data_IF_966063639236
#
_entry.id   IF_966063639236
#
_cell.length_a   1.000
_cell.length_b   1.000
_cell.length_c   1.000
_cell.angle_alpha   90.00
_cell.angle_beta   90.00
_cell.angle_gamma   90.00
#
_symmetry.space_group_name_H-M   'P 1'
#
loop_
_entity.id
_entity.type
_entity.pdbx_description
1 polymer ?
#
# COMPACT_ATOMS: atom_id res chain seq x y z
N UNK A 1 1.44 -8.09 -10.49
CA UNK A 1 0.05 -7.64 -10.08
C UNK A 1 -0.94 -8.18 -10.95
N UNK A 2 -2.32 -8.40 -9.84
CA UNK A 2 -3.12 -9.39 -10.46
C UNK A 2 -3.93 -8.64 -11.81
N UNK A 3 -3.65 -7.52 -12.48
CA UNK A 3 -4.18 -5.96 -13.28
C UNK A 3 -3.35 -6.69 -14.53
N UNK A 4 -2.25 -7.24 -14.46
CA UNK A 4 -1.75 -7.80 -15.61
C UNK A 4 -1.84 -8.84 -16.08
N UNK A 5 -3.24 -9.61 -15.34
CA UNK A 5 -3.16 -10.88 -15.86
C UNK A 5 -5.01 -11.22 -16.30
N UNK A 6 -5.64 -10.08 -16.19
CA UNK A 6 -7.49 -9.93 -15.93
C UNK A 6 -7.88 -9.75 -17.18
N UNK A 7 -7.10 -9.30 -18.03
CA UNK A 7 -7.79 -8.90 -19.73
C UNK A 7 -7.53 -7.48 -19.29
N UNK A 8 -7.80 -6.41 -20.80
CA UNK A 8 -7.65 -5.58 -20.59
C UNK A 8 -9.22 -5.00 -21.52
N UNK A 9 -10.06 -4.39 -21.17
CA UNK A 9 -11.05 -3.78 -21.84
C UNK A 9 -10.39 -2.70 -23.23
N UNK A 10 -11.56 -2.98 -24.31
CA UNK A 10 -10.28 -2.49 -25.57
C UNK A 10 -11.66 -2.70 -26.76
N UNK A 11 -11.11 -1.50 -27.48
CA UNK A 11 -11.53 -0.97 -28.75
C UNK A 11 -10.77 -1.28 -30.11
N UNK A 12 -11.45 -1.17 -31.15
CA UNK A 12 -10.58 -1.30 -32.57
C UNK A 12 -10.59 0.14 -32.92
N UNK A 13 -9.86 0.53 -33.87
CA UNK A 13 -9.13 2.02 -34.57
C UNK A 13 -11.03 2.67 -35.14
N UNK A 14 -11.36 1.79 -35.99
CA UNK A 14 -12.70 1.80 -36.74
C UNK A 14 -14.18 1.91 -35.85
N UNK A 15 -13.82 1.23 -34.68
CA UNK A 15 -14.59 1.53 -34.00
C UNK A 15 -15.49 3.38 -33.76
N UNK A 16 -16.88 3.10 -34.13
CA UNK A 16 -17.19 4.86 -33.57
C UNK A 16 -17.24 4.83 -31.79
N UNK A 17 -16.87 5.96 -31.73
CA UNK A 17 -16.64 7.05 -30.32
C UNK A 17 -17.62 5.82 -29.56
N UNK A 18 -19.02 6.39 -29.91
CA UNK A 18 -19.65 5.72 -29.06
C UNK A 18 -19.65 4.71 -28.26
N UNK A 19 -18.81 3.44 -28.72
CA UNK A 19 -18.70 2.21 -28.37
C UNK A 19 -17.64 2.57 -26.91
N UNK A 20 -16.50 3.31 -27.21
CA UNK A 20 -16.00 3.57 -26.30
C UNK A 20 -16.52 4.36 -25.22
N UNK A 21 -17.15 5.10 -25.77
CA UNK A 21 -17.84 6.07 -24.01
C UNK A 21 -18.41 5.10 -23.57
N UNK A 22 -19.83 4.04 -24.46
CA UNK A 22 -20.43 3.12 -23.24
C UNK A 22 -19.61 1.85 -22.85
N UNK A 23 -18.45 1.41 -23.20
CA UNK A 23 -17.47 0.73 -22.23
C UNK A 23 -16.58 1.36 -21.38
N UNK A 24 -16.74 3.36 -21.34
CA UNK A 24 -15.87 3.28 -20.26
C UNK A 24 -16.71 3.64 -19.17
N UNK A 25 -18.21 4.42 -19.72
CA UNK A 25 -18.71 4.57 -18.63
C UNK A 25 -19.61 3.39 -17.68
N UNK A 26 -20.34 2.23 -18.74
CA UNK A 26 -20.23 1.30 -18.23
C UNK A 26 -19.50 0.62 -17.04
N UNK A 27 -18.09 0.19 -17.28
CA UNK A 27 -16.84 -0.51 -17.14
C UNK A 27 -16.33 0.46 -16.20
N UNK A 28 -16.83 1.54 -15.79
CA UNK A 28 -16.02 2.54 -14.79
C UNK A 28 -14.63 2.93 -14.94
N UNK A 29 -14.10 2.31 -16.26
CA UNK A 29 -12.48 2.74 -16.53
C UNK A 29 -12.22 4.25 -17.17
N UNK A 30 -11.47 4.82 -17.00
CA UNK A 30 -10.89 6.01 -17.57
C UNK A 30 -9.98 5.74 -18.96
N UNK A 31 -9.38 4.71 -19.03
CA UNK A 31 -8.84 4.35 -20.52
C UNK A 31 -9.33 3.05 -20.91
N UNK A 32 -8.93 2.61 -22.53
CA UNK A 32 -8.97 1.07 -23.29
C UNK A 32 -8.14 0.71 -23.84
N UNK A 33 -7.80 0.03 -24.15
CA UNK A 33 -6.57 -0.17 -25.37
C UNK A 33 -7.38 -0.73 -26.45
N UNK A 34 -6.25 0.20 -27.58
CA UNK A 34 -7.01 0.48 -28.85
C UNK A 34 -6.20 -0.47 -29.43
N UNK A 35 -6.79 -2.11 -29.83
CA UNK A 35 -5.78 -3.04 -30.67
C UNK A 35 -6.18 -3.32 -31.75
N UNK A 36 -5.59 -4.25 -32.53
CA UNK A 36 -5.85 -4.80 -33.46
C UNK A 36 -6.72 -6.27 -33.36
N UNK A 37 -7.20 -7.00 -35.01
CA UNK A 37 -7.45 -8.33 -35.07
C UNK A 37 -6.20 -9.26 -34.09
N UNK A 38 -5.66 -8.99 -34.12
CA UNK A 38 -4.47 -9.83 -33.15
C UNK A 38 -4.20 -9.65 -32.17
N UNK A 39 -4.71 -8.52 -31.80
CA UNK A 39 -4.37 -8.31 -30.33
C UNK A 39 -3.17 -7.66 -29.91
N UNK A 40 -2.37 -6.91 -30.86
CA UNK A 40 -1.46 -6.11 -30.79
C UNK A 40 -1.88 -4.40 -30.14
N UNK A 41 -1.49 -4.10 -29.52
CA UNK A 41 -1.34 -2.51 -28.64
C UNK A 41 -1.27 -1.71 -30.47
N UNK A 42 -2.55 -0.79 -30.35
CA UNK A 42 -2.40 0.07 -31.55
C UNK A 42 -2.22 1.90 -31.20
N UNK A 43 -2.81 1.52 -29.67
CA UNK A 43 -2.49 2.98 -28.73
C UNK A 43 -3.30 2.74 -27.41
N UNK A 44 -3.66 3.83 -26.38
CA UNK A 44 -5.07 4.17 -25.92
C UNK A 44 -6.05 5.21 -26.43
N UNK A 45 -7.21 4.99 -26.00
CA UNK A 45 -8.19 5.84 -25.78
C UNK A 45 -8.37 5.97 -24.30
N UNK A 46 -8.45 7.78 -24.31
CA UNK A 46 -8.65 8.04 -22.69
C UNK A 46 -9.80 8.95 -22.98
N UNK A 47 -10.40 9.38 -21.70
CA UNK A 47 -11.16 10.65 -21.69
C UNK A 47 -10.32 11.55 -22.17
N UNK A 48 -8.96 12.09 -21.20
CA UNK A 48 -7.83 12.78 -21.35
C UNK A 48 -7.64 13.11 -23.20
N UNK A 49 -7.52 12.06 -23.62
CA UNK A 49 -7.03 11.89 -25.42
C UNK A 49 -8.39 12.38 -25.94
N UNK A 50 -9.90 11.98 -25.79
CA UNK A 50 -11.37 12.42 -26.35
C UNK A 50 -11.16 13.78 -26.32
N UNK A 51 -10.74 14.42 -24.86
CA UNK A 51 -10.51 15.94 -24.32
C UNK A 51 -9.73 16.80 -25.61
N UNK A 52 -8.73 16.50 -25.67
CA UNK A 52 -7.68 16.91 -25.76
C UNK A 52 -8.15 16.91 -27.41
N UNK A 53 -8.21 16.20 -28.44
CA UNK A 53 -8.95 15.99 -29.78
C UNK A 53 -10.04 16.65 -30.10
N UNK A 54 -10.84 16.83 -29.14
CA UNK A 54 -12.35 17.83 -29.52
C UNK A 54 -12.06 18.82 -29.16
N UNK A 55 -10.89 19.42 -28.15
CA UNK A 55 -10.20 21.16 -27.81
C UNK A 55 -9.81 21.24 -29.42
N UNK A 56 -9.10 20.39 -30.27
CA UNK A 56 -8.14 20.68 -31.55
C UNK A 56 -9.45 21.20 -32.70
N UNK A 57 -10.65 21.37 -32.32
CA UNK A 57 -11.30 21.59 -33.47
C UNK A 57 -12.01 20.44 -34.46
N UNK A 58 -11.68 19.00 -33.79
CA UNK A 58 -11.80 17.85 -34.51
C UNK A 58 -13.12 17.21 -34.49
N UNK A 59 -13.90 16.48 -35.61
CA UNK A 59 -14.72 15.89 -35.51
C UNK A 59 -14.98 14.86 -35.10
N UNK A 60 -14.86 14.10 -33.52
CA UNK A 60 -14.92 12.67 -33.50
C UNK A 60 -15.82 12.09 -33.89
N UNK A 61 -15.09 11.33 -34.60
CA UNK A 61 -16.76 9.97 -35.43
C UNK A 61 -16.22 8.33 -34.78
N UNK A 62 -14.77 8.32 -35.16
CA UNK A 62 -14.07 7.35 -34.65
C UNK A 62 -13.11 6.82 -33.66
N UNK A 63 -12.44 5.97 -32.79
CA UNK A 63 -11.62 5.70 -31.84
C UNK A 63 -10.35 6.33 -32.52
N UNK A 64 -10.29 6.11 -34.30
CA UNK A 64 -8.85 6.89 -34.95
C UNK A 64 -8.60 8.32 -34.78
N UNK A 65 -9.77 8.67 -34.16
CA UNK A 65 -10.11 10.23 -34.48
C UNK A 65 -9.22 11.22 -32.96
N UNK A 66 -9.01 10.00 -31.82
CA UNK A 66 -8.62 10.59 -30.81
C UNK A 66 -7.67 9.54 -30.06
N UNK A 67 -7.44 8.57 -30.46
CA UNK A 67 -6.73 7.45 -30.16
C UNK A 67 -5.14 8.16 -29.77
N UNK A 68 -4.59 7.81 -28.53
CA UNK A 68 -2.88 8.40 -28.30
C UNK A 68 -2.28 7.24 -28.41
N UNK A 69 -1.65 7.25 -29.47
CA UNK A 69 -0.52 6.15 -29.71
C UNK A 69 0.97 6.43 -29.13
N UNK A 70 1.20 6.87 -27.85
CA UNK A 70 2.31 7.39 -27.12
C UNK A 70 2.23 6.18 -26.06
N UNK A 71 1.16 5.78 -26.00
CA UNK A 71 0.53 4.60 -24.78
C UNK A 71 2.16 3.56 -24.68
N UNK A 72 2.44 3.14 -23.56
CA UNK A 72 3.20 2.68 -22.97
C UNK A 72 2.98 0.92 -22.90
N UNK A 73 3.57 0.03 -23.56
CA UNK A 73 3.40 -1.53 -23.76
C UNK A 73 5.06 -2.15 -23.27
N UNK A 74 4.73 -2.63 -22.41
CA UNK A 74 5.66 -3.24 -21.46
C UNK A 74 5.50 -5.22 -21.38
N UNK A 75 6.53 -5.63 -21.23
CA UNK A 75 6.72 -6.99 -21.56
C UNK A 75 6.34 -8.03 -20.13
N UNK A 76 5.51 -8.97 -19.86
CA UNK A 76 5.43 -8.95 -18.72
C UNK A 76 6.24 -9.24 -17.80
N UNK A 77 7.47 -9.73 -18.26
CA UNK A 77 8.27 -10.35 -17.70
C UNK A 77 9.68 -8.98 -16.99
N UNK A 78 8.97 -8.16 -17.62
CA UNK A 78 10.14 -6.84 -17.08
C UNK A 78 9.81 -6.04 -15.39
N UNK A 79 10.46 -5.64 -15.14
CA UNK A 79 10.62 -4.99 -13.84
C UNK A 79 9.36 -4.03 -13.68
N UNK A 80 8.70 -3.98 -12.83
CA UNK A 80 7.44 -3.12 -12.45
C UNK A 80 8.13 -1.74 -11.93
N UNK A 81 9.32 -1.93 -11.58
CA UNK A 81 10.16 -0.78 -10.35
C UNK A 81 10.27 -0.09 -11.60
N UNK A 82 11.10 -0.65 -12.79
CA UNK A 82 12.08 0.22 -13.89
C UNK A 82 10.67 1.38 -14.45
N UNK A 83 9.16 0.97 -14.36
CA UNK A 83 8.18 1.35 -15.25
C UNK A 83 7.31 2.80 -14.49
N UNK A 84 7.32 2.59 -12.84
CA UNK A 84 6.67 3.76 -11.98
C UNK A 84 6.60 4.88 -12.65
N UNK A 85 8.17 5.48 -13.22
CA UNK A 85 7.92 6.43 -13.58
C UNK A 85 7.57 6.87 -15.11
N UNK A 86 7.07 5.65 -15.44
CA UNK A 86 6.02 6.27 -16.78
C UNK A 86 5.06 6.09 -16.42
N UNK A 87 4.54 5.07 -15.62
CA UNK A 87 3.08 4.96 -14.81
C UNK A 87 2.55 6.08 -14.27
N UNK A 88 3.52 6.68 -13.63
CA UNK A 88 3.33 8.33 -12.74
C UNK A 88 3.06 9.23 -13.91
N UNK A 89 3.32 9.35 -14.90
CA UNK A 89 3.60 10.17 -16.00
C UNK A 89 2.46 10.06 -16.65
N UNK A 90 2.08 8.89 -17.32
CA UNK A 90 0.97 8.52 -18.24
C UNK A 90 -0.67 8.11 -17.36
N UNK A 91 -0.36 7.96 -16.37
CA UNK A 91 -1.28 7.19 -15.56
C UNK A 91 -1.42 5.57 -15.47
N UNK A 92 -0.94 4.74 -16.81
CA UNK A 92 -1.09 3.80 -16.85
C UNK A 92 -0.16 3.03 -17.75
N UNK A 93 0.22 1.53 -17.77
CA UNK A 93 0.84 1.18 -18.97
C UNK A 93 0.29 -0.03 -19.10
N UNK A 94 0.26 -0.22 -20.78
CA UNK A 94 -0.34 -1.98 -20.81
C UNK A 94 1.01 -3.00 -20.59
N UNK A 95 0.32 -3.85 -20.45
CA UNK A 95 1.18 -5.70 -20.10
C UNK A 95 0.90 -6.35 -21.66
N UNK A 96 1.92 -6.98 -22.37
CA UNK A 96 2.01 -7.95 -23.20
C UNK A 96 2.67 -9.19 -23.06
N UNK A 97 1.97 -10.42 -23.51
CA UNK A 97 2.80 -11.74 -23.43
C UNK A 97 3.76 -11.58 -24.36
N UNK A 98 4.49 -13.08 -24.52
CA UNK A 98 5.88 -12.92 -25.58
C UNK A 98 5.40 -12.79 -26.69
N UNK A 99 4.25 -13.46 -26.88
CA UNK A 99 3.67 -12.78 -28.63
C UNK A 99 2.67 -11.54 -28.69
N UNK A 100 3.54 -10.15 -28.16
CA UNK A 100 3.24 -9.23 -28.14
C UNK A 100 1.32 -8.73 -28.32
N UNK A 101 0.83 -9.99 -27.32
CA UNK A 101 -0.62 -9.37 -27.21
C UNK A 101 -1.07 -8.86 -26.15
N UNK A 102 -2.04 -7.82 -25.76
CA UNK A 102 -2.32 -7.41 -24.67
C UNK A 102 -2.75 -7.89 -23.56
N UNK A 103 -2.39 -8.02 -22.46
CA UNK A 103 -2.60 -9.69 -21.20
C UNK A 103 -3.63 -8.35 -20.38
N UNK A 104 -2.89 -7.28 -20.17
CA UNK A 104 -3.45 -6.53 -19.22
C UNK A 104 -3.06 -5.04 -18.93
N UNK A 105 -3.32 -4.29 -18.11
CA UNK A 105 -2.80 -2.77 -17.65
C UNK A 105 -2.58 -2.78 -16.24
N UNK A 106 -1.42 -1.83 -16.11
CA UNK A 106 -1.08 -0.77 -15.13
C UNK A 106 -1.06 -0.05 -14.94
N UNK A 107 -2.46 0.61 -13.69
CA UNK A 107 -2.39 1.96 -13.46
C UNK A 107 -1.73 2.33 -12.17
N UNK A 108 -1.88 4.11 -11.98
CA UNK A 108 -0.89 4.50 -10.77
C UNK A 108 -1.71 4.54 -10.26
N UNK A 109 -3.70 3.69 -10.01
CA UNK A 109 -4.64 3.68 -8.90
C UNK A 109 -4.02 1.93 -8.60
N UNK A 110 -3.57 1.20 -9.07
CA UNK A 110 -3.06 -0.27 -8.72
C UNK A 110 -1.76 -0.20 -7.83
N UNK A 111 -0.63 0.88 -8.57
CA UNK A 111 0.43 1.38 -8.00
C UNK A 111 -0.05 1.53 -6.60
N UNK A 112 -0.58 2.35 -6.50
CA UNK A 112 -1.52 3.26 -4.85
C UNK A 112 -1.87 2.34 -4.07
N UNK A 113 -2.92 1.23 -4.64
CA UNK A 113 -3.44 0.44 -3.34
C UNK A 113 -2.38 -0.83 -3.05
N UNK A 114 -1.45 -0.97 -3.91
CA UNK A 114 -0.21 -2.35 -3.33
C UNK A 114 0.64 -1.66 -2.56
N UNK A 115 1.04 -0.14 -2.89
CA UNK A 115 1.30 0.49 -1.55
C UNK A 115 0.89 0.63 -0.91
N UNK A 116 -0.56 1.10 -0.53
CA UNK A 116 -1.22 1.16 0.70
C UNK A 116 -1.01 -0.16 1.48
N UNK A 117 -1.19 -1.08 0.54
CA UNK A 117 -1.33 -2.53 1.22
C UNK A 117 0.23 -2.69 1.66
N UNK A 118 1.07 -2.95 1.53
CA UNK A 118 2.55 -2.94 1.66
C UNK A 118 3.11 -2.18 3.28
N UNK A 119 2.86 -1.11 2.86
CA UNK A 119 3.32 0.36 3.64
C UNK A 119 2.14 0.44 4.93
N UNK A 120 1.08 0.17 5.35
CA UNK A 120 -0.05 -0.11 6.25
C UNK A 120 0.34 -0.47 7.80
N UNK A 121 0.93 -1.78 7.14
CA UNK A 121 1.76 -2.73 8.39
C UNK A 121 2.71 -1.86 9.12
N UNK A 122 3.63 -1.78 8.36
CA UNK A 122 4.63 -0.48 9.27
C UNK A 122 4.17 0.72 9.82
N UNK A 123 2.93 1.26 9.24
CA UNK A 123 2.22 2.67 9.76
C UNK A 123 1.98 2.67 11.12
N UNK A 124 0.64 0.83 11.10
CA UNK A 124 0.73 0.48 12.22
C UNK A 124 1.47 0.07 13.40
N UNK A 125 2.66 -0.57 13.34
CA UNK A 125 3.25 -0.76 14.43
C UNK A 125 3.81 0.22 14.75
N UNK A 126 4.77 1.30 13.86
CA UNK A 126 5.46 2.40 14.18
C UNK A 126 4.57 3.47 14.72
N UNK A 127 3.29 3.25 14.98
CA UNK A 127 2.05 4.02 15.70
C UNK A 127 2.02 3.18 16.82
N UNK A 128 2.03 1.79 17.18
CA UNK A 128 1.95 1.30 18.68
C UNK A 128 2.91 1.52 19.29
N UNK A 129 3.90 1.53 18.87
CA UNK A 129 5.81 2.15 19.44
C UNK A 129 5.85 3.47 19.93
N UNK A 130 5.26 4.29 19.16
CA UNK A 130 5.33 5.28 19.34
C UNK A 130 4.17 5.69 20.27
N UNK A 131 2.83 5.45 20.46
CA UNK A 131 2.18 5.44 21.53
C UNK A 131 2.72 4.89 23.25
N UNK A 132 3.37 3.46 23.02
CA UNK A 132 3.78 2.96 24.22
C UNK A 132 5.42 3.65 24.84
N UNK A 133 6.03 3.80 24.04
CA UNK A 133 7.08 5.15 24.30
C UNK A 133 6.93 6.39 24.91
N UNK A 134 5.65 6.73 24.46
CA UNK A 134 5.01 8.14 24.72
C UNK A 134 4.96 7.91 26.57
N UNK A 135 3.51 6.80 26.28
CA UNK A 135 3.12 6.24 27.59
C UNK A 135 4.54 6.13 28.75
N UNK A 136 5.54 5.19 28.89
CA UNK A 136 6.55 4.64 29.42
C UNK A 136 7.59 6.18 29.74
N UNK A 137 7.66 6.59 28.86
CA UNK A 137 8.57 8.27 29.56
C UNK A 137 7.53 8.94 30.47
N UNK A 138 6.00 8.79 30.81
CA UNK A 138 5.19 9.49 31.46
C UNK A 138 5.58 8.91 32.77
N UNK A 139 5.15 7.83 33.01
CA UNK A 139 5.48 6.76 34.04
C UNK A 139 6.54 6.53 34.75
N UNK A 140 7.72 5.96 33.33
CA UNK A 140 8.87 5.52 34.33
C UNK A 140 10.15 6.74 34.37
N UNK A 141 11.07 6.20 34.94
CA UNK A 141 12.08 6.85 34.97
C UNK A 141 13.26 6.39 34.82
N UNK A 142 14.19 6.94 33.60
CA UNK A 142 15.41 6.66 32.94
C UNK A 142 15.90 5.48 33.72
N UNK A 143 16.29 5.13 34.84
CA UNK A 143 16.59 3.90 35.91
C UNK A 143 15.93 3.04 35.51
N UNK A 144 14.68 2.94 35.62
CA UNK A 144 13.40 1.72 35.13
C UNK A 144 13.80 1.37 33.58
N UNK A 145 13.73 2.17 32.76
CA UNK A 145 13.86 1.86 31.02
C UNK A 145 14.99 0.96 31.10
N UNK A 146 16.32 1.86 31.57
CA UNK A 146 17.25 1.10 31.50
C UNK A 146 17.38 -0.58 32.51
N UNK A 147 16.92 -0.79 33.03
CA UNK A 147 17.05 -1.81 33.85
C UNK A 147 15.98 -3.17 32.99
N UNK A 148 14.87 -2.38 31.95
CA UNK A 148 14.31 -2.86 30.97
C UNK A 148 15.20 -3.20 29.76
N UNK A 149 16.20 -2.45 29.30
CA UNK A 149 17.45 -2.88 28.16
C UNK A 149 18.16 -3.88 28.31
N UNK A 150 18.43 -4.00 27.34
CA UNK A 150 19.81 -5.39 27.38
C UNK A 150 20.87 -4.72 27.89
N UNK A 151 21.42 -5.40 29.08
CA UNK A 151 22.56 -5.15 29.81
C UNK A 151 23.76 -4.18 29.07
N UNK A 152 24.26 -4.83 27.84
CA UNK A 152 24.65 -4.23 26.86
C UNK A 152 24.38 -2.27 26.32
N UNK A 153 23.07 -1.95 25.80
CA UNK A 153 22.59 -0.86 25.56
C UNK A 153 22.08 0.01 27.26
N UNK A 154 22.09 -0.80 28.52
CA UNK A 154 21.39 0.10 29.08
C UNK A 154 22.06 1.16 29.70
N UNK A 155 23.57 1.39 29.46
CA UNK A 155 23.82 2.68 29.53
C UNK A 155 23.55 3.63 28.48
N UNK A 156 23.36 3.21 27.85
CA UNK A 156 23.34 4.28 26.27
C UNK A 156 21.14 4.86 26.18
N UNK A 157 20.66 4.28 27.02
CA UNK A 157 19.06 4.91 27.64
C UNK A 157 19.14 5.77 27.80
N UNK A 158 18.32 6.63 27.40
CA UNK A 158 18.22 8.47 27.83
C UNK A 158 16.48 8.65 27.99
N UNK A 159 15.50 7.52 26.95
CA UNK A 159 14.37 8.06 26.89
C UNK A 159 13.65 6.47 26.48
N UNK A 160 12.46 6.12 27.00
CA UNK A 160 11.70 4.81 26.45
C UNK A 160 12.10 5.31 24.68
N UNK A 161 12.36 5.82 24.00
CA UNK A 161 12.56 6.14 22.12
C UNK A 161 13.71 5.16 22.12
N UNK A 162 14.33 4.90 22.98
CA UNK A 162 15.83 4.23 23.20
C UNK A 162 15.64 2.84 23.18
N UNK A 163 14.42 2.44 23.93
CA UNK A 163 14.04 0.71 24.11
C UNK A 163 13.49 0.23 22.41
N UNK A 164 13.81 -0.98 21.98
CA UNK A 164 13.05 -2.02 21.05
C UNK A 164 11.99 -2.54 21.96
N UNK A 165 11.06 -2.59 20.88
CA UNK A 165 9.74 -2.88 21.61
C UNK A 165 9.56 -4.27 22.19
N UNK A 166 10.89 -5.38 22.28
CA UNK A 166 10.56 -6.26 23.06
C UNK A 166 10.87 -5.71 24.48
N UNK A 167 11.90 -4.67 24.87
CA UNK A 167 11.85 -4.40 25.93
C UNK A 167 10.99 -3.96 26.57
N UNK A 168 9.77 -3.32 26.20
CA UNK A 168 8.34 -2.84 26.72
C UNK A 168 7.54 -4.30 27.37
N UNK A 169 7.83 -5.45 26.90
CA UNK A 169 7.29 -6.66 27.71
C UNK A 169 7.88 -6.82 28.77
N UNK A 170 9.34 -6.41 29.04
CA UNK A 170 9.79 -6.76 30.35
C UNK A 170 9.73 -5.46 31.03
N UNK A 171 9.42 -4.47 30.74
CA UNK A 171 9.36 -2.98 31.55
C UNK A 171 7.79 -3.44 31.88
N UNK A 172 6.92 -3.92 31.20
CA UNK A 172 5.40 -3.95 31.79
C UNK A 172 5.07 -5.69 32.53
N UNK A 173 5.80 -6.27 32.24
CA UNK A 173 5.81 -7.52 33.06
C UNK A 173 5.14 -7.91 34.22
N UNK A 174 5.45 -6.88 35.35
CA UNK A 174 4.91 -6.83 36.62
C UNK A 174 3.73 -5.71 36.63
N UNK A 175 2.68 -6.39 37.42
CA UNK A 175 1.74 -5.79 37.95
C UNK A 175 1.70 -4.44 38.28
N UNK A 176 2.94 -4.19 38.94
CA UNK A 176 3.17 -2.77 39.59
C UNK A 176 3.26 -2.15 38.81
N UNK A 177 4.56 -2.51 38.14
CA UNK A 177 4.52 -1.56 36.37
C UNK A 177 3.51 -1.18 35.82
N UNK A 178 2.74 -2.68 35.25
CA UNK A 178 1.77 -2.07 34.35
C UNK A 178 0.47 -1.46 35.07
N UNK A 179 0.36 -1.03 36.51
CA UNK A 179 -0.58 -0.07 37.20
C UNK A 179 -0.44 1.26 37.07
N UNK A 180 1.14 1.46 36.95
CA UNK A 180 1.08 3.02 36.69
C UNK A 180 1.01 3.69 34.87
N UNK A 181 0.83 2.55 34.26
CA UNK A 181 -0.17 3.38 32.91
C UNK A 181 -1.43 3.57 32.78
N UNK A 182 -2.24 3.21 34.26
CA UNK A 182 -3.65 3.25 34.40
C UNK A 182 -4.61 2.94 33.18
N UNK A 183 -4.07 2.31 32.23
CA UNK A 183 -4.98 2.07 31.17
C UNK A 183 -6.07 0.59 31.79
N UNK A 184 -6.90 0.94 31.27
CA UNK A 184 -8.31 0.11 31.93
C UNK A 184 -8.49 -0.72 30.76
N UNK A 185 -7.62 -1.68 30.80
CA UNK A 185 -7.03 -2.71 30.00
C UNK A 185 -6.69 -4.41 31.00
N UNK A 186 -6.51 -5.12 30.41
CA UNK A 186 -6.38 -6.34 31.15
C UNK A 186 -4.95 -6.27 30.44
N UNK A 187 -4.79 -6.94 31.86
CA UNK A 187 -2.64 -6.92 31.89
C UNK A 187 -2.19 -8.25 30.56
N UNK A 188 -2.73 -9.22 30.95
CA UNK A 188 -2.30 -10.30 30.31
C UNK A 188 -2.26 -10.39 28.89
N UNK A 189 -3.57 -9.98 28.64
CA UNK A 189 -4.12 -9.97 26.98
C UNK A 189 -3.15 -8.75 26.48
N UNK A 190 -3.09 -7.79 26.70
CA UNK A 190 -2.02 -6.52 26.58
C UNK A 190 -0.78 -7.59 26.26
N UNK A 191 -0.25 -7.97 27.11
CA UNK A 191 1.23 -8.55 26.84
C UNK A 191 1.12 -9.56 25.73
N UNK A 192 0.12 -10.32 25.73
CA UNK A 192 -0.38 -11.12 24.32
C UNK A 192 -0.05 -10.41 22.76
N UNK A 193 -0.86 -9.55 22.92
CA UNK A 193 -1.37 -8.65 21.89
C UNK A 193 0.43 -7.86 22.08
N UNK A 194 1.36 -7.07 22.54
CA UNK A 194 2.08 -6.48 22.50
C UNK A 194 3.47 -7.80 21.35
N UNK A 195 3.58 -8.80 22.00
CA UNK A 195 4.23 -10.14 21.46
C UNK A 195 3.60 -10.44 20.23
N UNK A 196 2.64 -10.04 19.69
CA UNK A 196 2.35 -10.06 18.42
C UNK A 196 2.93 -9.13 17.33
N UNK A 197 2.60 -7.55 17.96
CA UNK A 197 3.48 -6.71 17.46
C UNK A 197 4.77 -6.35 17.24
N UNK A 198 5.24 -7.25 18.11
CA UNK A 198 6.96 -7.50 18.34
C UNK A 198 7.06 -8.77 16.82
N UNK A 199 6.23 -9.63 17.19
CA UNK A 199 6.67 -10.86 16.02
C UNK A 199 6.36 -10.05 14.10
N UNK A 200 5.36 -9.16 13.95
CA UNK A 200 4.99 -8.69 13.21
C UNK A 200 6.03 -7.63 12.73
N UNK A 201 6.45 -6.82 13.71
CA UNK A 201 7.43 -5.67 13.44
C UNK A 201 8.74 -6.62 13.07
N UNK A 202 9.32 -7.40 13.39
CA UNK A 202 10.56 -8.47 13.38
C UNK A 202 9.85 -9.24 11.66
N UNK A 203 9.45 -9.63 11.16
CA UNK A 203 8.72 -10.28 9.66
C UNK A 203 8.98 -9.37 8.92
N UNK A 204 8.31 -8.10 9.06
CA UNK A 204 8.30 -6.71 8.16
C UNK A 204 9.59 -6.18 8.08
N UNK A 205 10.52 -6.69 9.41
CA UNK A 205 11.86 -5.49 8.85
C UNK A 205 12.75 -7.04 8.45
N UNK A 206 12.56 -8.09 8.04
CA UNK A 206 12.82 -9.26 7.70
C UNK A 206 12.59 -9.17 5.97
N UNK A 207 12.13 -8.33 5.32
CA UNK A 207 11.27 -8.42 4.45
C UNK A 207 10.56 -9.32 3.48
N UNK A 208 9.89 -10.10 4.34
CA UNK A 208 9.38 -11.25 3.96
C UNK A 208 8.64 -10.50 3.16
N UNK A 209 8.79 -11.70 1.83
CA UNK A 209 8.18 -11.65 0.24
C UNK A 209 6.45 -11.28 0.45
N UNK A 210 5.88 -11.71 1.41
CA UNK A 210 4.59 -12.11 1.27
C UNK A 210 3.98 -10.87 1.80
N UNK A 211 2.79 -10.59 1.87
CA UNK A 211 2.44 -9.70 2.49
C UNK A 211 1.30 -10.30 3.85
N UNK A 212 1.12 -9.73 4.91
CA UNK A 212 0.86 -10.11 6.44
C UNK A 212 -0.79 -10.52 5.69
N UNK A 213 -0.83 -11.92 6.59
CA UNK A 213 -2.24 -12.54 6.65
C UNK A 213 -3.50 -11.57 6.74
N UNK A 214 -4.52 -11.17 6.37
CA UNK A 214 -5.40 -10.81 7.08
C UNK A 214 -5.97 -10.85 8.39
N UNK A 215 -5.71 -11.89 8.86
CA UNK A 215 -6.19 -12.46 10.16
C UNK A 215 -5.28 -11.25 11.39
N UNK A 216 -3.79 -11.85 10.91
CA UNK A 216 -2.60 -11.00 11.70
C UNK A 216 -2.74 -9.83 11.95
N UNK A 217 -3.40 -8.95 10.60
CA UNK A 217 -3.92 -7.56 10.18
C UNK A 217 -4.88 -6.98 10.53
N UNK A 218 -5.96 -7.84 10.92
CA UNK A 218 -6.90 -7.66 11.69
C UNK A 218 -6.70 -7.21 12.90
N UNK A 219 -6.09 -8.42 13.78
CA UNK A 219 -5.58 -8.21 14.84
C UNK A 219 -4.48 -6.89 15.49
N UNK A 220 -3.28 -6.58 14.51
CA UNK A 220 -2.98 -5.37 14.57
C UNK A 220 -3.65 -4.23 14.94
N UNK A 221 -4.54 -4.16 13.73
CA UNK A 221 -5.41 -2.63 13.65
C UNK A 221 -6.21 -2.59 15.21
N UNK A 222 -7.34 -4.19 15.59
CA UNK A 222 -7.58 -4.09 17.25
C UNK A 222 -6.67 -3.64 18.43
N UNK A 223 -5.60 -3.94 17.92
CA UNK A 223 -4.43 -3.43 18.71
C UNK A 223 -4.53 -1.69 19.04
N UNK A 224 -4.41 -1.24 17.62
CA UNK A 224 -3.97 -0.24 17.48
C UNK A 224 -5.16 0.56 17.75
N UNK A 225 -6.20 0.28 17.65
CA UNK A 225 -7.81 1.12 18.33
C UNK A 225 -7.92 1.12 19.41
N UNK A 226 -7.32 -0.13 20.38
CA UNK A 226 -7.42 -0.43 21.41
C UNK A 226 -6.41 1.23 22.32
N UNK A 227 -5.01 1.51 21.71
CA UNK A 227 -4.10 2.30 21.89
C UNK A 227 -4.71 3.74 21.98
N UNK A 228 -5.09 3.84 20.67
CA UNK A 228 -5.71 5.14 20.30
C UNK A 228 -6.80 5.39 21.48
N UNK A 229 -7.92 4.63 22.02
CA UNK A 229 -8.56 4.59 23.28
C UNK A 229 -8.01 5.31 24.44
N UNK A 230 -6.89 4.50 25.31
CA UNK A 230 -6.24 4.71 26.11
C UNK A 230 -4.81 5.87 25.77
N UNK A 231 -4.46 6.01 24.89
CA UNK A 231 -3.60 7.21 24.68
C UNK A 231 -4.79 8.43 23.07
N UNK A 232 -5.19 8.94 24.13
CA UNK A 232 -5.34 9.83 22.35
C UNK A 232 -5.00 10.63 21.50
N UNK A 233 -4.02 10.92 21.90
CA UNK A 233 -2.99 11.81 21.47
C UNK A 233 -2.23 10.85 20.04
N UNK A 234 -2.72 11.87 18.64
CA UNK A 234 -2.22 11.03 17.14
C UNK A 234 -0.50 11.44 17.67
#
# INVERSE_FOLDING_TARGET
MESANKGVASVSLEDELKIAHTKMLSGKYSQLAVIDENGTLRGALSWESIGKASMRGQKLRVVADAVDRTAGLVDHHEDLLSQVSEIYNKGFVFVCDSDKRVTGIITAADLTQQFGNLARPFVLVEEAERRLRRRADEVFTVDELRQAAPRHLAAQVSSANDLMLGAYKHLLATSAHWNRLEWPLDHVLFLELLELIRTVRNELMHFAPDPLDEETLTRVEGFIEMLRIVDPRP
#
